data_IF_316189229725
#
_entry.id   IF_316189229725
#
_cell.length_a   1.000
_cell.length_b   1.000
_cell.length_c   1.000
_cell.angle_alpha   90.00
_cell.angle_beta   90.00
_cell.angle_gamma   90.00
#
_symmetry.space_group_name_H-M   'P 1'
#
loop_
_entity.id
_entity.type
_entity.pdbx_description
1 polymer ?
#
# COMPACT_ATOMS: atom_id res chain seq x y z
N UNK A 1 -9.82 9.03 64.11
CA UNK A 1 -11.05 8.29 63.48
C UNK A 1 -11.78 9.40 62.28
N UNK A 2 -11.76 10.80 62.54
CA UNK A 2 -12.27 11.80 61.51
C UNK A 2 -12.26 11.43 59.78
N UNK A 3 -11.36 10.88 59.39
CA UNK A 3 -11.04 11.23 58.02
C UNK A 3 -11.55 10.10 57.06
N UNK A 4 -11.67 9.13 58.07
CA UNK A 4 -12.59 7.92 57.38
C UNK A 4 -13.85 8.54 56.94
N UNK A 5 -14.50 9.00 58.06
CA UNK A 5 -16.09 9.59 58.03
C UNK A 5 -16.51 10.43 56.84
N UNK A 6 -15.19 11.36 57.44
CA UNK A 6 -15.64 12.67 56.37
C UNK A 6 -15.22 12.46 54.95
N UNK A 7 -14.53 11.19 54.08
CA UNK A 7 -14.58 10.69 52.83
C UNK A 7 -15.82 9.72 52.75
N UNK A 8 -16.54 9.36 53.79
CA UNK A 8 -17.63 8.32 53.25
C UNK A 8 -18.53 9.52 53.07
N UNK A 9 -18.85 10.86 53.92
CA UNK A 9 -19.73 11.99 53.64
C UNK A 9 -19.72 12.26 52.56
N UNK A 10 -18.12 12.33 51.48
CA UNK A 10 -18.00 13.30 50.44
C UNK A 10 -18.67 12.42 49.35
N UNK A 11 -18.45 10.93 49.63
CA UNK A 11 -18.41 9.95 48.58
C UNK A 11 -20.12 10.00 48.66
N UNK A 12 -20.83 10.14 49.86
CA UNK A 12 -22.41 9.83 49.62
C UNK A 12 -22.99 11.23 48.95
N UNK A 13 -22.44 12.32 49.15
CA UNK A 13 -22.36 13.93 49.04
C UNK A 13 -22.10 13.72 47.22
N UNK A 14 -21.41 12.99 46.52
CA UNK A 14 -21.26 12.82 45.31
C UNK A 14 -22.05 11.84 44.92
N UNK A 15 -22.29 10.94 45.03
CA UNK A 15 -23.82 9.92 44.36
C UNK A 15 -25.27 10.76 44.31
N UNK A 16 -24.94 11.31 45.87
CA UNK A 16 -26.61 12.29 46.18
C UNK A 16 -26.67 13.13 44.98
N UNK A 17 -25.73 13.95 44.59
CA UNK A 17 -25.74 14.92 43.26
C UNK A 17 -25.99 14.15 42.00
N UNK A 18 -24.68 12.88 42.10
CA UNK A 18 -25.41 12.52 40.35
C UNK A 18 -26.68 12.13 40.75
N UNK A 19 -27.51 11.03 41.81
CA UNK A 19 -28.82 10.83 41.30
C UNK A 19 -29.45 12.17 41.10
N UNK A 20 -29.66 12.91 41.87
CA UNK A 20 -30.16 14.19 41.61
C UNK A 20 -30.42 14.99 40.28
N UNK A 21 -29.52 15.25 39.38
CA UNK A 21 -29.31 14.98 37.97
C UNK A 21 -29.34 14.37 37.04
N UNK A 22 -29.45 13.36 37.77
CA UNK A 22 -29.87 12.03 36.44
C UNK A 22 -31.56 11.86 36.70
N UNK A 23 -32.35 12.57 37.82
CA UNK A 23 -33.55 12.50 38.28
C UNK A 23 -33.83 14.18 37.51
N UNK A 24 -33.32 14.74 37.90
CA UNK A 24 -33.61 16.22 37.07
C UNK A 24 -33.45 16.22 35.73
N UNK A 25 -33.20 15.45 34.94
CA UNK A 25 -32.99 15.03 33.71
C UNK A 25 -34.32 14.92 32.77
N UNK A 26 -34.46 15.56 31.85
CA UNK A 26 -35.65 15.88 31.22
C UNK A 26 -35.95 14.85 30.46
N UNK A 27 -37.27 14.07 29.56
CA UNK A 27 -37.26 13.13 29.35
C UNK A 27 -36.62 13.63 27.61
N UNK A 28 -36.69 14.94 27.06
CA UNK A 28 -36.10 15.11 26.15
C UNK A 28 -34.80 14.74 26.23
N UNK A 29 -33.54 15.29 26.84
CA UNK A 29 -32.46 14.79 27.21
C UNK A 29 -32.30 13.30 27.46
N UNK A 30 -32.84 12.67 28.49
CA UNK A 30 -32.71 10.96 28.28
C UNK A 30 -33.13 10.06 26.69
N UNK A 31 -34.09 11.17 25.48
CA UNK A 31 -33.97 10.37 24.51
C UNK A 31 -33.65 10.92 23.29
N UNK A 32 -32.43 12.14 23.93
CA UNK A 32 -30.98 12.52 23.13
C UNK A 32 -30.15 11.91 22.62
N UNK A 33 -30.61 10.51 22.08
CA UNK A 33 -29.53 9.97 21.01
C UNK A 33 -28.60 10.88 20.54
N UNK A 34 -27.85 10.76 19.76
CA UNK A 34 -26.58 11.58 18.75
C UNK A 34 -27.48 10.86 17.59
N UNK A 35 -27.65 11.88 16.24
CA UNK A 35 -28.50 11.59 15.50
C UNK A 35 -27.71 10.24 14.63
N UNK A 36 -28.59 9.09 14.40
CA UNK A 36 -27.37 7.76 13.73
C UNK A 36 -26.83 8.08 11.89
N UNK A 37 -27.74 9.14 11.92
CA UNK A 37 -27.61 10.00 10.27
C UNK A 37 -26.39 10.74 10.80
N UNK A 38 -26.03 11.59 11.51
CA UNK A 38 -24.74 12.78 11.72
C UNK A 38 -23.88 11.38 12.32
N UNK A 39 -23.44 10.49 12.91
CA UNK A 39 -22.86 9.57 13.18
C UNK A 39 -21.95 8.73 12.09
N UNK A 40 -23.17 8.42 11.31
CA UNK A 40 -22.84 7.46 10.10
C UNK A 40 -22.14 8.69 9.14
N UNK A 41 -22.53 9.81 8.69
CA UNK A 41 -21.72 10.77 8.11
C UNK A 41 -20.71 11.25 8.40
N UNK A 42 -20.49 11.37 9.39
CA UNK A 42 -19.16 11.75 10.07
C UNK A 42 -18.21 10.56 10.44
N UNK A 43 -18.39 9.08 10.35
CA UNK A 43 -17.72 7.51 10.00
C UNK A 43 -17.35 7.35 8.35
N UNK A 44 -17.97 7.64 7.68
CA UNK A 44 -17.74 7.48 6.16
C UNK A 44 -16.84 9.02 5.93
N UNK A 45 -16.83 9.97 6.85
CA UNK A 45 -15.73 10.99 6.42
C UNK A 45 -14.56 10.34 7.06
N UNK A 46 -14.80 10.02 7.78
CA UNK A 46 -13.13 9.38 9.03
C UNK A 46 -12.80 8.45 8.11
N UNK A 47 -13.16 7.41 7.27
CA UNK A 47 -12.72 6.26 6.70
C UNK A 47 -12.88 6.65 5.44
N UNK A 48 -12.80 7.63 4.55
CA UNK A 48 -12.83 8.71 3.51
C UNK A 48 -10.95 8.96 3.62
N UNK A 49 -10.95 9.54 4.77
CA UNK A 49 -9.68 10.30 5.02
C UNK A 49 -8.60 9.37 5.35
N UNK A 50 -8.89 8.57 5.91
CA UNK A 50 -7.96 7.76 6.55
C UNK A 50 -7.56 6.40 4.87
N UNK A 51 -8.51 6.24 4.37
CA UNK A 51 -8.07 5.96 2.64
C UNK A 51 -7.36 6.55 1.96
N UNK A 52 -7.38 7.78 1.88
CA UNK A 52 -6.78 8.78 1.14
C UNK A 52 -5.61 8.87 2.16
N UNK A 53 -4.70 9.57 3.21
CA UNK A 53 -3.80 9.23 3.41
C UNK A 53 -3.16 7.93 3.60
N UNK A 54 -3.70 6.77 3.53
CA UNK A 54 -2.62 5.52 2.75
C UNK A 54 -2.62 5.51 1.58
N UNK A 55 -3.57 5.88 0.77
CA UNK A 55 -3.04 5.93 -0.56
C UNK A 55 -2.10 6.61 -0.92
N UNK A 56 -1.94 8.30 -0.37
CA UNK A 56 -0.75 8.68 -0.83
C UNK A 56 0.69 8.19 -0.20
N UNK A 57 0.84 7.74 0.96
CA UNK A 57 1.63 6.27 1.23
C UNK A 57 2.50 5.87 0.30
N UNK A 58 1.15 5.13 -0.17
CA UNK A 58 1.69 3.81 -1.04
C UNK A 58 2.26 4.27 -2.50
N UNK A 59 1.53 5.99 -2.63
CA UNK A 59 2.16 6.59 -4.00
C UNK A 59 3.43 7.01 -3.55
N UNK A 60 3.93 7.48 -2.44
CA UNK A 60 5.22 8.48 -2.19
C UNK A 60 5.98 6.68 -2.29
N UNK A 61 5.83 6.10 -1.61
CA UNK A 61 6.66 5.17 -1.45
C UNK A 61 6.56 4.06 -3.04
N UNK A 62 5.94 3.98 -3.87
CA UNK A 62 5.78 3.49 -5.34
C UNK A 62 6.74 4.64 -5.98
N UNK A 63 6.68 5.93 -5.60
CA UNK A 63 7.27 7.03 -6.54
C UNK A 63 8.97 6.90 -5.87
N UNK A 64 8.99 6.07 -4.40
CA UNK A 64 10.35 6.21 -4.09
C UNK A 64 11.40 5.37 -4.88
N UNK A 65 10.26 4.18 -4.69
CA UNK A 65 11.03 2.93 -5.75
C UNK A 65 11.51 2.80 -6.89
N UNK A 66 10.64 3.82 -7.40
CA UNK A 66 10.59 4.04 -8.91
C UNK A 66 11.62 5.21 -9.30
N UNK A 67 12.41 5.98 -8.01
CA UNK A 67 13.28 6.73 -8.66
C UNK A 67 14.82 6.19 -7.81
N UNK A 68 14.63 5.14 -6.84
CA UNK A 68 15.54 4.25 -6.58
C UNK A 68 16.28 3.75 -7.93
N UNK A 69 15.11 2.84 -7.92
CA UNK A 69 14.96 2.23 -9.81
C UNK A 69 16.07 2.84 -11.31
N UNK A 70 15.60 3.69 -11.56
CA UNK A 70 16.08 4.56 -12.00
C UNK A 70 17.87 4.74 -11.75
N UNK A 71 18.05 5.45 -10.79
CA UNK A 71 19.61 5.21 -10.55
C UNK A 71 20.20 4.03 -10.36
N UNK A 72 19.81 2.93 -9.96
CA UNK A 72 20.56 1.70 -10.41
C UNK A 72 20.40 1.24 -12.10
N UNK A 73 19.42 1.62 -12.68
CA UNK A 73 19.47 1.72 -14.00
C UNK A 73 20.46 2.31 -14.64
N UNK A 74 21.50 2.40 -14.55
CA UNK A 74 22.92 3.06 -15.46
C UNK A 74 22.80 1.87 -16.38
N UNK A 75 22.59 2.83 -18.03
CA UNK A 75 21.98 1.85 -19.18
C UNK A 75 23.81 1.04 -19.05
N UNK A 76 23.84 -0.05 -18.66
CA UNK A 76 24.71 -1.10 -19.18
C UNK A 76 24.37 -1.01 -20.49
N UNK A 77 24.81 -0.09 -21.67
CA UNK A 77 24.68 -0.20 -22.95
C UNK A 77 26.40 -0.52 -23.15
N UNK A 78 26.97 -0.93 -22.22
CA UNK A 78 28.63 -2.12 -22.62
C UNK A 78 28.40 -2.89 -23.60
N UNK A 79 28.18 -2.85 -24.87
CA UNK A 79 29.40 -4.19 -25.34
C UNK A 79 28.26 -4.81 -25.73
N UNK A 80 26.78 -5.32 -25.77
CA UNK A 80 25.94 -6.22 -26.54
C UNK A 80 26.17 -5.94 -28.12
N UNK A 81 26.77 -6.89 -28.70
CA UNK A 81 26.76 -6.95 -30.09
C UNK A 81 25.08 -7.12 -30.37
N UNK A 82 24.96 -6.34 -31.19
CA UNK A 82 23.27 -6.77 -31.58
C UNK A 82 23.18 -7.89 -32.86
N UNK A 83 24.28 -8.30 -33.42
CA UNK A 83 24.27 -9.32 -34.16
C UNK A 83 23.75 -10.54 -33.41
N UNK A 84 25.00 -10.46 -32.24
CA UNK A 84 24.80 -11.67 -31.30
C UNK A 84 23.68 -11.97 -30.62
N UNK A 85 22.99 -10.60 -29.90
CA UNK A 85 21.86 -10.78 -29.53
C UNK A 85 21.03 -11.57 -30.62
N UNK A 86 20.85 -11.07 -31.43
CA UNK A 86 20.01 -11.27 -32.61
C UNK A 86 19.75 -12.99 -32.78
N UNK A 87 21.07 -13.62 -33.22
CA UNK A 87 21.07 -15.15 -33.01
C UNK A 87 20.81 -15.59 -31.87
N UNK A 88 20.88 -15.10 -31.16
CA UNK A 88 20.61 -15.49 -29.38
C UNK A 88 19.35 -16.02 -29.41
N UNK A 89 18.27 -15.11 -29.75
CA UNK A 89 16.72 -14.43 -29.53
C UNK A 89 16.55 -15.56 -30.55
N UNK A 90 16.95 -16.00 -32.00
CA UNK A 90 16.64 -16.75 -32.73
C UNK A 90 16.93 -18.43 -32.39
N UNK A 91 17.72 -18.42 -31.91
CA UNK A 91 17.97 -19.80 -31.12
C UNK A 91 16.63 -19.75 -29.99
N UNK A 92 16.69 -18.81 -29.29
CA UNK A 92 15.66 -18.89 -28.08
C UNK A 92 14.31 -19.23 -29.02
N UNK A 93 13.51 -18.72 -29.54
CA UNK A 93 12.76 -18.51 -30.21
C UNK A 93 12.39 -19.80 -30.13
N UNK A 94 13.17 -21.01 -31.18
CA UNK A 94 13.18 -22.60 -31.44
C UNK A 94 13.12 -23.40 -30.11
N UNK A 95 13.69 -22.85 -28.89
CA UNK A 95 13.19 -23.49 -27.47
C UNK A 95 11.97 -23.62 -27.02
N UNK A 96 11.67 -25.13 -27.07
CA UNK A 96 10.33 -25.29 -26.36
C UNK A 96 10.15 -25.06 -24.79
N UNK A 97 11.31 -24.34 -24.15
CA UNK A 97 11.16 -23.71 -22.87
C UNK A 97 10.68 -22.22 -22.73
N UNK A 98 11.12 -21.67 -23.77
CA UNK A 98 11.05 -20.05 -24.16
C UNK A 98 9.88 -19.99 -24.99
N UNK A 99 8.67 -19.55 -24.56
CA UNK A 99 7.46 -18.99 -25.40
C UNK A 99 7.84 -17.35 -25.45
N UNK A 100 8.49 -16.88 -26.88
CA UNK A 100 8.76 -15.57 -26.79
C UNK A 100 7.48 -15.11 -28.00
N UNK A 101 7.01 -14.36 -27.65
CA UNK A 101 5.49 -13.90 -28.04
C UNK A 101 6.14 -13.41 -29.65
N UNK A 102 7.47 -12.94 -30.13
CA UNK A 102 7.27 -12.21 -31.29
C UNK A 102 7.71 -13.52 -32.18
N UNK A 103 7.38 -13.65 -33.21
CA UNK A 103 7.45 -14.43 -34.60
C UNK A 103 8.03 -13.45 -35.62
N UNK A 104 8.16 -12.30 -35.46
CA UNK A 104 8.72 -11.21 -36.20
C UNK A 104 9.77 -10.68 -35.41
N UNK A 105 10.99 -11.22 -35.39
CA UNK A 105 12.33 -10.90 -34.66
C UNK A 105 13.03 -9.70 -36.34
N UNK A 106 12.21 -10.27 -37.21
CA UNK A 106 13.09 -9.22 -38.03
C UNK A 106 12.24 -7.96 -38.39
N UNK A 107 11.19 -7.88 -37.59
CA UNK A 107 10.59 -5.89 -37.76
C UNK A 107 10.84 -5.55 -36.48
N UNK A 108 11.62 -5.84 -35.51
CA UNK A 108 12.15 -5.45 -34.31
C UNK A 108 12.90 -4.35 -34.27
N UNK A 109 13.14 -3.13 -33.53
CA UNK A 109 13.75 -2.15 -33.23
C UNK A 109 15.57 -2.96 -32.86
N UNK A 110 16.31 -2.20 -33.27
CA UNK A 110 17.63 -2.63 -32.59
C UNK A 110 17.62 -2.72 -31.01
N UNK A 111 17.03 -1.53 -30.72
CA UNK A 111 16.60 -1.25 -29.29
C UNK A 111 16.11 -1.91 -28.36
N UNK A 112 14.97 -2.73 -29.31
CA UNK A 112 14.41 -3.83 -28.11
C UNK A 112 14.55 -5.14 -28.48
N UNK A 113 15.38 -5.28 -29.24
CA UNK A 113 16.33 -6.58 -29.50
C UNK A 113 17.37 -6.78 -28.17
N UNK A 114 18.35 -5.39 -27.64
CA UNK A 114 18.73 -5.36 -26.75
C UNK A 114 18.02 -5.58 -25.29
N UNK A 115 17.00 -4.96 -25.39
CA UNK A 115 16.37 -5.12 -24.19
C UNK A 115 15.53 -6.71 -23.98
N UNK A 116 14.95 -7.37 -24.87
CA UNK A 116 14.60 -8.64 -24.78
C UNK A 116 15.48 -9.60 -24.56
N UNK A 117 16.97 -9.54 -24.98
CA UNK A 117 17.89 -9.98 -24.65
C UNK A 117 18.56 -9.92 -23.28
N UNK A 118 18.46 -8.71 -22.74
CA UNK A 118 19.10 -8.34 -21.21
C UNK A 118 18.02 -8.85 -20.02
N UNK A 119 16.38 -9.01 -20.75
CA UNK A 119 15.68 -8.98 -20.01
C UNK A 119 16.09 -11.02 -20.11
N UNK A 120 15.98 -11.48 -21.09
CA UNK A 120 15.80 -12.99 -21.01
C UNK A 120 17.48 -13.68 -20.61
N UNK A 121 18.38 -12.82 -20.21
CA UNK A 121 19.45 -12.83 -19.67
C UNK A 121 19.32 -13.18 -18.07
N UNK A 122 18.85 -12.08 -17.37
CA UNK A 122 18.22 -11.62 -16.24
C UNK A 122 17.18 -13.10 -15.58
N UNK A 123 16.44 -13.01 -16.49
CA UNK A 123 15.26 -14.11 -15.96
C UNK A 123 16.49 -15.71 -15.77
N UNK A 124 17.08 -16.01 -16.47
CA UNK A 124 18.17 -17.04 -16.89
C UNK A 124 18.65 -17.07 -15.55
N UNK A 125 19.28 -15.86 -15.35
CA UNK A 125 20.07 -15.88 -13.94
C UNK A 125 19.81 -16.02 -13.03
N UNK A 126 18.62 -15.49 -12.22
CA UNK A 126 17.39 -15.23 -11.39
C UNK A 126 17.10 -17.10 -11.21
N UNK A 127 16.74 -17.74 -12.33
CA UNK A 127 16.12 -18.62 -12.43
C UNK A 127 17.22 -19.95 -12.20
N UNK A 128 18.89 -19.73 -12.48
CA UNK A 128 19.96 -20.44 -11.62
C UNK A 128 20.70 -20.39 -10.70
N UNK A 129 20.13 -18.74 -9.67
CA UNK A 129 20.40 -18.68 -8.65
C UNK A 129 19.47 -19.47 -7.36
N UNK A 130 18.42 -20.09 -7.83
CA UNK A 130 17.27 -20.83 -7.31
C UNK A 130 18.03 -21.99 -7.08
N UNK A 131 19.04 -23.11 -6.80
CA UNK A 131 19.32 -24.19 -6.63
C UNK A 131 20.15 -24.37 -5.64
#
# INVERSE_FOLDING_TARGET
MTDTTHKQDELRKFFQTQLEELLEMSDEEILEGSDAEELKIEGIAMIAAAKAKIGSRRMAAAKATMATRKVSTSPIMSTVNIDEARAYLQAAANDSRITIAARALGEMSDADIVRIYTQLNKLQQDTGDSK
#
